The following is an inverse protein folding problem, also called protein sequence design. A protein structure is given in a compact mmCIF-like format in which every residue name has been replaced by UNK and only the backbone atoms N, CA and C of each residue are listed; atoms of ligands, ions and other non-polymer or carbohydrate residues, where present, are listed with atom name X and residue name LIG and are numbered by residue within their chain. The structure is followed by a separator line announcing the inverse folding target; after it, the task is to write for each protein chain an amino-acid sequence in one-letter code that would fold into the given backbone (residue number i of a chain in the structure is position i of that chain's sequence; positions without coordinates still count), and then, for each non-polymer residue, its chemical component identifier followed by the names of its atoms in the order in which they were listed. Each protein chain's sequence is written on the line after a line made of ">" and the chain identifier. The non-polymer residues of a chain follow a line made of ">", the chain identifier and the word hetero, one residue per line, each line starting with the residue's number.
data_IF_233710002192
#
_entry.id   IF_233710002192
#
_cell.length_a   1.000
_cell.length_b   1.000
_cell.length_c   1.000
_cell.angle_alpha   90.00
_cell.angle_beta   90.00
_cell.angle_gamma   90.00
#
_symmetry.space_group_name_H-M   'P 1'
#
loop_
_entity.id
_entity.type
_entity.pdbx_description
1 polymer ?
#
# COMPACT_ATOMS: atom_id res chain seq x y z
N UNK A 1 -5.36 -0.62 19.00
CA UNK A 1 -6.15 0.22 18.44
C UNK A 1 -5.84 1.35 18.94
N UNK A 2 -5.08 1.78 19.50
CA UNK A 2 -4.07 3.50 19.17
C UNK A 2 -3.07 3.64 18.34
N UNK A 3 -2.85 2.37 17.72
CA UNK A 3 -2.00 2.38 16.03
C UNK A 3 -2.97 2.48 15.32
N UNK A 4 -3.96 1.82 15.16
CA UNK A 4 -4.89 1.99 13.95
C UNK A 4 -5.62 3.71 13.91
N UNK A 5 -5.79 4.54 15.25
CA UNK A 5 -6.19 5.54 15.54
C UNK A 5 -4.47 6.64 14.69
N UNK A 6 -3.36 5.90 15.08
CA UNK A 6 -2.07 6.55 14.97
C UNK A 6 -1.97 6.93 13.57
N UNK A 7 -2.62 5.84 12.55
CA UNK A 7 -2.30 5.68 11.09
C UNK A 7 -3.18 6.19 10.55
N UNK A 8 -4.32 6.45 10.96
CA UNK A 8 -5.64 7.34 10.27
C UNK A 8 -5.51 8.82 10.90
N UNK A 9 -4.58 9.40 11.61
CA UNK A 9 -3.89 10.73 11.89
C UNK A 9 -2.78 10.91 10.99
N UNK A 10 -2.18 9.83 10.62
CA UNK A 10 -1.12 10.31 10.03
C UNK A 10 -1.67 10.41 8.25
N UNK A 11 -2.41 9.42 7.75
CA UNK A 11 -2.91 10.05 6.55
C UNK A 11 -3.42 11.31 6.58
N UNK A 12 -4.48 12.21 7.53
CA UNK A 12 -5.29 12.92 7.76
C UNK A 12 -3.78 14.25 7.86
N UNK A 13 -3.04 14.05 8.26
CA UNK A 13 -1.70 14.97 8.80
C UNK A 13 -1.22 15.22 7.83
N UNK A 14 -1.08 14.05 6.53
CA UNK A 14 -0.65 14.04 5.41
C UNK A 14 -1.62 14.40 4.15
N UNK A 15 -2.44 15.03 4.34
CA UNK A 15 -3.16 15.51 3.73
C UNK A 15 -3.76 14.00 2.14
N UNK A 16 -3.88 13.01 3.09
CA UNK A 16 -4.50 12.10 2.07
C UNK A 16 -6.07 11.67 2.08
N UNK A 17 -6.57 11.28 3.34
CA UNK A 17 -7.98 11.29 3.96
C UNK A 17 -8.65 12.78 4.27
N UNK A 18 -9.94 12.73 4.22
CA UNK A 18 -10.32 13.50 4.82
C UNK A 18 -12.05 13.43 5.49
N UNK A 19 -12.93 13.66 5.97
CA UNK A 19 -13.98 13.56 6.10
C UNK A 19 -15.14 14.73 5.61
N UNK A 20 -16.01 13.91 5.01
CA UNK A 20 -17.52 14.91 4.28
C UNK A 20 -18.28 15.23 5.63
N UNK A 21 -19.05 16.02 4.91
CA UNK A 21 -20.12 16.02 6.09
C UNK A 21 -21.08 15.62 6.84
N UNK A 22 -21.20 14.05 6.01
CA UNK A 22 -22.06 13.62 7.01
C UNK A 22 -20.94 11.94 7.22
N UNK A 23 -19.54 12.75 7.88
CA UNK A 23 -19.04 11.63 8.73
C UNK A 23 -18.15 10.66 7.88
N UNK A 24 -18.23 10.36 6.61
CA UNK A 24 -17.41 9.36 5.66
C UNK A 24 -16.71 9.85 5.32
N UNK A 25 -15.73 9.16 5.00
CA UNK A 25 -14.44 9.23 5.09
C UNK A 25 -14.18 9.26 3.61
N UNK A 26 -12.91 10.25 2.80
CA UNK A 26 -12.54 10.50 1.71
C UNK A 26 -11.05 10.39 1.59
N UNK A 27 -10.74 9.77 0.36
CA UNK A 27 -9.12 10.22 0.06
C UNK A 27 -9.50 11.24 -1.10
N UNK A 28 -8.18 11.86 -0.39
CA UNK A 28 -7.69 13.16 -1.65
C UNK A 28 -7.05 13.07 -2.61
N UNK A 29 -7.16 13.64 -4.08
CA UNK A 29 -6.65 13.17 -4.92
C UNK A 29 -5.00 13.17 -5.46
N UNK A 30 -4.75 14.50 -4.40
CA UNK A 30 -3.42 14.82 -4.02
C UNK A 30 -3.00 13.43 -4.03
N UNK A 31 -3.26 12.54 -3.31
CA UNK A 31 -2.24 11.29 -2.39
C UNK A 31 -2.84 9.88 -2.87
N UNK A 32 -3.83 9.91 -4.07
CA UNK A 32 -4.44 8.66 -4.52
C UNK A 32 -3.17 6.96 -4.24
N UNK A 33 -2.28 7.48 -4.92
CA UNK A 33 -0.97 6.81 -4.36
C UNK A 33 0.55 7.31 -4.06
N UNK A 34 1.05 6.58 -3.16
CA UNK A 34 2.46 6.32 -2.60
C UNK A 34 3.45 6.62 -3.63
N UNK A 35 3.28 5.38 -4.92
CA UNK A 35 4.15 4.65 -5.61
C UNK A 35 5.23 5.59 -6.54
N UNK A 36 4.62 6.60 -6.99
CA UNK A 36 5.75 7.50 -7.33
C UNK A 36 6.42 8.68 -6.70
N UNK A 37 5.99 8.62 -5.08
CA UNK A 37 6.60 9.76 -4.19
C UNK A 37 7.33 9.23 -3.21
N UNK A 38 7.98 7.88 -3.38
CA UNK A 38 9.11 7.43 -1.94
C UNK A 38 9.96 7.99 -1.89
N UNK A 39 10.54 9.15 -2.68
CA UNK A 39 11.80 10.22 -2.27
C UNK A 39 11.25 10.88 -0.69
N UNK A 40 9.92 10.82 -0.56
CA UNK A 40 9.44 11.98 0.38
C UNK A 40 9.78 10.98 1.81
N UNK A 41 10.30 11.70 2.72
CA UNK A 41 10.88 11.05 4.18
C UNK A 41 9.25 10.86 4.77
N UNK A 42 8.16 11.64 4.56
CA UNK A 42 7.17 11.57 5.14
C UNK A 42 6.61 10.36 4.20
N UNK A 43 6.55 9.87 3.08
CA UNK A 43 5.73 8.91 2.37
C UNK A 43 6.09 7.89 2.99
N UNK A 44 8.03 7.71 3.06
CA UNK A 44 8.79 6.45 3.69
C UNK A 44 8.35 5.92 4.96
N UNK A 45 8.12 7.58 5.71
CA UNK A 45 7.78 6.94 7.08
C UNK A 45 6.00 6.36 6.92
N UNK A 46 5.39 6.32 6.11
CA UNK A 46 4.26 5.95 6.50
C UNK A 46 3.85 4.34 5.42
N UNK A 47 5.35 4.36 4.81
CA UNK A 47 5.31 2.69 3.90
C UNK A 47 5.40 2.27 4.85
N UNK A 48 6.77 2.58 6.02
CA UNK A 48 7.22 1.77 7.02
C UNK A 48 6.14 1.36 8.04
N UNK A 49 5.21 2.33 8.15
CA UNK A 49 3.88 2.01 9.09
C UNK A 49 3.14 1.64 8.89
N UNK A 50 2.89 1.31 7.67
CA UNK A 50 1.35 0.80 7.33
C UNK A 50 2.03 -0.55 7.02
N UNK A 51 3.28 -0.90 6.74
CA UNK A 51 3.75 -2.14 6.46
C UNK A 51 3.75 -3.22 8.13
N UNK A 52 4.11 -2.06 8.93
CA UNK A 52 4.13 -2.93 10.65
C UNK A 52 2.44 -3.15 10.88
N UNK A 53 1.31 -2.30 10.53
CA UNK A 53 0.31 -2.58 10.97
C UNK A 53 -0.26 -3.31 10.04
N UNK A 54 0.53 -4.13 8.85
CA UNK A 54 -0.44 -4.96 8.14
C UNK A 54 0.15 -6.25 8.04
N UNK A 55 1.32 -6.19 9.46
CA UNK A 55 2.07 -7.41 9.82
C UNK A 55 0.79 -7.50 11.84
N UNK A 56 0.74 -6.68 11.88
CA UNK A 56 -0.18 -6.53 13.25
C UNK A 56 -1.42 -7.16 12.76
N UNK A 57 -1.95 -6.74 11.60
CA UNK A 57 -3.45 -7.37 11.29
C UNK A 57 -3.45 -8.57 11.38
N UNK A 58 -2.58 -9.66 11.28
CA UNK A 58 -2.34 -11.44 10.95
C UNK A 58 -3.01 -11.22 12.65
N UNK A 59 -3.00 -10.67 13.38
CA UNK A 59 -3.30 -10.88 14.74
C UNK A 59 -4.72 -10.30 14.96
N UNK A 60 -5.10 -9.45 14.77
CA UNK A 60 -5.86 -7.83 15.39
C UNK A 60 -7.42 -8.55 14.84
N UNK A 61 -6.88 -8.74 13.23
CA UNK A 61 -8.52 -8.75 12.26
C UNK A 61 -8.91 -9.93 11.90
N UNK A 62 -9.76 -10.79 11.98
CA UNK A 62 -10.36 -11.90 11.41
C UNK A 62 -10.35 -11.88 9.44
N UNK A 63 -9.97 -13.03 9.39
CA UNK A 63 -9.75 -13.19 7.93
C UNK A 63 -10.61 -12.51 6.81
N UNK A 64 -12.53 -12.79 7.30
CA UNK A 64 -13.04 -11.75 6.17
C UNK A 64 -12.66 -10.48 6.64
N UNK A 65 -12.15 -9.62 6.99
CA UNK A 65 -11.81 -8.81 7.29
C UNK A 65 -10.27 -8.21 6.47
N UNK A 66 -9.71 -8.87 6.72
CA UNK A 66 -8.49 -8.76 5.65
C UNK A 66 -7.72 -9.32 4.39
N UNK A 67 -6.90 -9.52 3.90
CA UNK A 67 -6.31 -10.27 2.80
C UNK A 67 -4.97 -9.74 2.74
N UNK A 68 -4.11 -10.56 3.27
CA UNK A 68 -2.89 -10.80 3.62
C UNK A 68 -2.18 -12.19 2.63
N UNK A 69 -1.77 -11.66 1.32
CA UNK A 69 -1.80 -12.79 0.89
C UNK A 69 -0.36 -12.29 -0.19
N UNK A 70 0.26 -13.51 0.07
CA UNK A 70 1.77 -13.48 -0.84
C UNK A 70 1.99 -14.85 -1.95
N UNK A 71 3.03 -14.31 -3.09
CA UNK A 71 3.13 -15.42 -3.84
C UNK A 71 5.12 -15.05 -3.98
N UNK A 72 5.58 -16.59 -4.22
CA UNK A 72 6.99 -16.56 -4.12
C UNK A 72 7.23 -16.75 -5.53
N UNK A 73 8.03 -16.36 -6.60
CA UNK A 73 8.04 -16.22 -7.92
C UNK A 73 9.48 -16.01 -8.09
N UNK A 74 9.86 -16.62 -9.36
CA UNK A 74 11.07 -15.91 -10.07
C UNK A 74 11.09 -15.45 -11.39
N UNK A 75 11.13 -14.34 -11.99
CA UNK A 75 11.42 -13.91 -12.91
C UNK A 75 12.78 -13.49 -13.67
N UNK A 76 12.89 -12.84 -14.67
CA UNK A 76 14.09 -11.73 -15.15
C UNK A 76 13.65 -10.60 -14.92
N UNK A 77 15.30 -10.11 -14.25
CA UNK A 77 15.21 -8.43 -13.82
C UNK A 77 14.95 -7.54 -15.06
N UNK A 78 15.37 -7.71 -16.15
CA UNK A 78 14.82 -7.03 -17.58
C UNK A 78 13.23 -6.82 -17.20
N UNK A 79 12.40 -8.05 -16.64
CA UNK A 79 10.78 -7.65 -16.73
C UNK A 79 10.64 -6.69 -15.42
N UNK A 80 11.44 -6.68 -14.71
CA UNK A 80 10.57 -5.65 -13.51
C UNK A 80 9.75 -4.56 -13.78
N UNK A 81 10.07 -4.14 -14.75
CA UNK A 81 9.18 -2.67 -15.09
C UNK A 81 8.05 -2.93 -15.76
N UNK A 82 7.49 -4.29 -16.61
CA UNK A 82 6.41 -5.08 -16.91
C UNK A 82 5.73 -5.22 -15.24
N UNK A 83 6.63 -5.97 -14.47
CA UNK A 83 5.61 -6.47 -13.24
C UNK A 83 5.20 -5.08 -12.28
N UNK A 84 5.96 -4.07 -12.49
CA UNK A 84 5.86 -2.82 -11.87
C UNK A 84 4.45 -1.99 -12.37
N UNK A 85 4.53 -2.46 -13.37
CA UNK A 85 3.03 -1.83 -14.48
C UNK A 85 2.40 -2.60 -14.20
N UNK A 86 2.02 -3.68 -13.57
CA UNK A 86 0.81 -4.72 -13.49
C UNK A 86 0.32 -4.13 -12.27
N UNK A 87 1.27 -3.81 -11.23
CA UNK A 87 1.48 -3.18 -9.74
C UNK A 87 0.83 -2.78 -10.41
N UNK A 88 0.78 -1.41 -10.35
CA UNK A 88 0.09 0.27 -10.83
C UNK A 88 -1.05 -0.21 -11.27
N UNK A 89 -1.60 -0.77 -12.51
CA UNK A 89 -2.94 -1.32 -13.12
C UNK A 89 -3.28 -1.58 -12.19
N UNK A 90 -3.42 -2.58 -11.08
CA UNK A 90 -4.10 -3.58 -10.22
C UNK A 90 -4.61 -2.19 -8.71
N UNK A 91 -3.57 -1.41 -8.76
CA UNK A 91 -3.88 -0.30 -7.62
C UNK A 91 -4.97 0.56 -8.08
N UNK A 92 -5.00 1.04 -9.57
CA UNK A 92 -5.67 2.12 -9.94
C UNK A 92 -6.96 1.42 -10.33
N UNK A 93 -7.09 0.31 -10.47
CA UNK A 93 -7.91 -0.22 -10.67
C UNK A 93 -9.02 -0.58 -9.32
N UNK A 94 -8.60 -0.84 -7.91
CA UNK A 94 -9.20 -0.70 -6.84
C UNK A 94 -9.40 0.58 -6.60
N UNK A 95 -8.58 1.88 -6.57
CA UNK A 95 -8.87 2.70 -6.66
C UNK A 95 -9.94 3.09 -7.20
N UNK A 96 -10.22 3.04 -8.03
CA UNK A 96 -11.20 3.63 -9.19
C UNK A 96 -12.70 3.14 -8.85
N UNK A 97 -12.61 1.77 -8.27
CA UNK A 97 -13.86 1.20 -7.67
C UNK A 97 -14.19 1.77 -6.12
N UNK A 98 -12.72 2.34 -5.19
CA UNK A 98 -13.04 2.76 -4.17
C UNK A 98 -13.68 4.15 -4.69
N UNK A 99 -13.46 4.70 -5.75
CA UNK A 99 -14.07 6.17 -5.91
C UNK A 99 -15.68 6.33 -6.35
N UNK A 100 -15.98 5.08 -7.20
CA UNK A 100 -17.18 4.94 -7.51
C UNK A 100 -18.46 4.70 -6.09
N UNK A 101 -17.63 4.60 -4.91
CA UNK A 101 -18.43 4.05 -4.27
C UNK A 101 -19.41 4.88 -2.76
N UNK A 102 -20.35 4.62 -2.35
CA UNK A 102 -20.75 6.03 -1.49
C UNK A 102 -21.10 5.35 -0.11
N UNK A 103 -20.95 6.47 0.96
CA UNK A 103 -21.24 6.07 1.94
C UNK A 103 -20.50 4.97 2.93
N UNK A 104 -19.03 5.66 2.70
CA UNK A 104 -18.08 5.01 3.00
C UNK A 104 -17.58 5.22 4.16
N UNK A 105 -17.78 3.75 4.95
CA UNK A 105 -17.56 3.84 6.42
C UNK A 105 -16.14 3.73 7.13
N UNK A 106 -15.55 3.05 6.58
CA UNK A 106 -14.19 1.86 6.77
C UNK A 106 -13.01 2.79 5.38
N UNK A 107 -11.56 3.00 6.42
CA UNK A 107 -10.46 3.34 5.56
C UNK A 107 -9.85 1.71 5.72
N UNK A 108 -9.96 1.80 4.39
CA UNK A 108 -8.39 0.33 4.39
C UNK A 108 -7.29 0.31 3.55
N UNK A 109 -6.05 0.43 4.04
CA UNK A 109 -5.40 0.76 3.55
C UNK A 109 -4.83 -1.47 2.52
N UNK A 110 -4.26 -0.75 1.37
CA UNK A 110 -3.90 -2.22 0.58
C UNK A 110 -2.00 -1.88 0.30
N UNK A 111 -1.68 -2.58 0.49
CA UNK A 111 0.21 -2.54 0.39
C UNK A 111 0.80 -3.55 -0.42
N UNK A 112 1.39 -2.90 -1.30
CA UNK A 112 2.19 -3.95 -2.39
C UNK A 112 3.70 -4.25 -2.00
N UNK A 113 4.14 -5.31 -1.85
CA UNK A 113 5.57 -5.13 -1.63
C UNK A 113 6.33 -6.17 -2.31
N UNK A 114 6.92 -5.76 -3.62
CA UNK A 114 7.32 -6.66 -4.11
C UNK A 114 9.22 -5.88 -4.25
N UNK A 115 9.72 -7.39 -3.39
CA UNK A 115 11.22 -7.11 -3.67
C UNK A 115 11.80 -8.10 -3.76
N UNK A 116 13.74 -8.09 -3.33
CA UNK A 116 14.22 -9.68 -4.05
C UNK A 116 14.31 -10.15 -2.51
N UNK A 117 14.00 -11.17 -2.58
CA UNK A 117 14.50 -11.80 -1.41
C UNK A 117 15.79 -12.22 -1.73
N UNK A 118 16.34 -13.25 -2.88
CA UNK A 118 17.59 -13.52 -3.15
C UNK A 118 17.61 -13.23 -4.48
N UNK A 119 19.43 -12.97 -4.84
CA UNK A 119 19.58 -12.87 -6.53
C UNK A 119 20.22 -14.41 -7.07
N UNK A 120 20.26 -14.48 -8.27
CA UNK A 120 20.59 -15.49 -9.03
C UNK A 120 22.25 -15.23 -9.33
N UNK A 121 22.68 -16.61 -8.74
CA UNK A 121 24.49 -16.55 -8.73
C UNK A 121 25.13 -15.48 -10.54
N UNK A 122 24.38 -15.47 -10.80
CA UNK A 122 24.72 -14.35 -12.17
C UNK A 122 24.95 -13.29 -11.89
N UNK A 123 23.15 -12.83 -11.16
CA UNK A 123 23.36 -11.28 -10.83
C UNK A 123 24.14 -10.58 -9.45
N UNK A 124 24.49 -12.04 -8.91
CA UNK A 124 25.28 -11.85 -7.36
C UNK A 124 26.74 -11.63 -7.92
N UNK A 125 27.58 -12.11 -8.89
CA UNK A 125 28.53 -11.49 -9.59
C UNK A 125 28.83 -10.61 -10.35
N UNK A 126 27.68 -9.89 -11.21
CA UNK A 126 27.60 -9.03 -11.38
C UNK A 126 27.75 -7.59 -10.26
N UNK A 127 26.99 -7.99 -9.24
CA UNK A 127 27.09 -7.05 -8.03
C UNK A 127 28.14 -6.72 -7.47
N UNK A 128 28.82 -7.68 -7.72
CA UNK A 128 30.47 -7.41 -6.65
C UNK A 128 31.30 -6.45 -7.96
#
# INVERSE_FOLDING_TARGET
>A
MEQAKDAVKLLHDLNMISEDKDGYWKVNDTFVSTGGNWRSEAVRTFQKETIRLAGESLERHAPPLRDISTVTMTFNMNDIQLIREKIKEFRSDLLRLSQDGTGDDTVFQLNVQLFPLAFTKKLQEKSK
#
